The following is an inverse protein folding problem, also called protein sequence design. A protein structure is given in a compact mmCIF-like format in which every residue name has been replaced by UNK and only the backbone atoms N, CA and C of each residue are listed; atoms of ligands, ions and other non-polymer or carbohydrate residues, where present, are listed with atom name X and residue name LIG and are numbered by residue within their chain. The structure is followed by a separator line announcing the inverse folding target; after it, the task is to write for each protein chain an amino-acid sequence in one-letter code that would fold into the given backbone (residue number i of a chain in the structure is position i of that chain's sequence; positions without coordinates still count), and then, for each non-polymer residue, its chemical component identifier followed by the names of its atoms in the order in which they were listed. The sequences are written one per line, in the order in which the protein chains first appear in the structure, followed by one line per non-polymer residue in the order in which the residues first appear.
data_IF_927268143634
#
_entry.id   IF_927268143634
#
_cell.length_a   1.000
_cell.length_b   1.000
_cell.length_c   1.000
_cell.angle_alpha   90.00
_cell.angle_beta   90.00
_cell.angle_gamma   90.00
#
_symmetry.space_group_name_H-M   'P 1'
#
loop_
_entity.id
_entity.type
_entity.pdbx_description
1 polymer ?
#
# COMPACT_ATOMS: atom_id res chain seq x y z
N UNK A 1 -2.15 -2.12 4.29
CA UNK A 1 -0.53 -2.29 4.33
C UNK A 1 -0.62 -0.55 4.73
N UNK A 2 0.12 -0.36 5.67
CA UNK A 2 0.61 1.11 6.37
C UNK A 2 1.76 0.99 7.29
N UNK A 3 1.75 2.76 7.24
CA UNK A 3 3.24 3.01 8.10
C UNK A 3 2.03 4.07 9.08
N UNK A 4 2.86 3.62 10.56
CA UNK A 4 2.05 4.99 11.44
C UNK A 4 3.25 5.66 12.09
N UNK A 5 2.83 7.39 12.35
CA UNK A 5 3.81 7.73 13.49
C UNK A 5 3.10 7.72 14.55
N UNK A 6 3.86 7.79 15.52
CA UNK A 6 3.41 7.24 17.04
C UNK A 6 2.05 8.17 17.34
N UNK A 7 1.88 9.61 17.29
CA UNK A 7 0.76 10.08 17.53
C UNK A 7 -0.49 9.36 16.94
N UNK A 8 -0.73 8.49 15.52
CA UNK A 8 -1.17 8.25 14.73
C UNK A 8 -1.88 6.88 15.44
N UNK A 9 -0.74 5.97 15.99
CA UNK A 9 -0.75 4.83 16.45
C UNK A 9 -1.70 5.08 18.09
N UNK A 10 -1.22 6.38 19.11
CA UNK A 10 -2.10 6.76 20.24
C UNK A 10 -3.73 6.68 20.27
N UNK A 11 -3.99 7.50 18.31
CA UNK A 11 -5.03 7.99 18.29
C UNK A 11 -5.97 6.53 18.32
N UNK A 12 -5.40 5.70 17.63
CA UNK A 12 -6.00 4.75 17.43
C UNK A 12 -6.21 3.24 18.33
N UNK A 13 -5.20 3.26 19.34
CA UNK A 13 -5.14 2.95 20.93
C UNK A 13 -6.63 3.32 21.17
N UNK A 14 -6.42 4.73 21.27
CA UNK A 14 -8.10 5.24 22.48
C UNK A 14 -9.00 5.72 21.37
N UNK A 15 -9.47 4.95 20.49
CA UNK A 15 -10.50 5.10 19.34
C UNK A 15 -11.11 3.40 19.83
N UNK A 16 -12.45 3.86 20.68
CA UNK A 16 -13.16 2.58 20.85
C UNK A 16 -14.51 2.99 19.99
N UNK A 17 -14.87 4.47 19.51
CA UNK A 17 -15.98 4.63 18.89
C UNK A 17 -16.01 4.13 17.36
N UNK A 18 -14.93 4.58 16.57
CA UNK A 18 -15.27 3.94 15.04
C UNK A 18 -14.86 2.88 15.21
N UNK A 19 -13.93 2.27 15.63
CA UNK A 19 -13.34 0.80 15.80
C UNK A 19 -14.56 0.24 15.73
N UNK A 20 -15.61 -0.30 16.80
CA UNK A 20 -16.78 -0.55 17.23
C UNK A 20 -17.30 -0.74 15.96
N UNK A 21 -17.46 0.32 15.74
CA UNK A 21 -19.24 0.64 14.49
C UNK A 21 -18.34 -0.34 12.93
N UNK A 22 -16.80 -0.37 12.67
CA UNK A 22 -16.24 -1.31 11.59
C UNK A 22 -16.15 -2.18 12.24
N UNK A 23 -15.95 -2.93 13.06
CA UNK A 23 -15.83 -4.28 13.99
C UNK A 23 -17.42 -5.05 13.80
N UNK A 24 -18.70 -4.11 13.74
CA UNK A 24 -19.71 -4.42 13.80
C UNK A 24 -20.68 -4.43 12.52
N UNK A 25 -20.31 -3.63 11.52
CA UNK A 25 -20.51 -3.29 10.79
C UNK A 25 -20.20 -3.98 9.01
N UNK A 26 -18.64 -3.57 9.23
CA UNK A 26 -17.82 -4.07 8.23
C UNK A 26 -17.67 -5.18 8.02
N UNK A 27 -18.54 -6.05 7.54
CA UNK A 27 -18.32 -7.32 7.10
C UNK A 27 -18.52 -8.03 5.91
N UNK A 28 -18.07 -9.26 5.41
CA UNK A 28 -18.09 -9.68 3.99
C UNK A 28 -19.36 -10.04 3.93
N UNK A 29 -19.87 -9.81 2.23
CA UNK A 29 -20.90 -9.77 1.61
C UNK A 29 -22.34 -8.63 2.04
N UNK A 30 -21.84 -7.77 2.94
CA UNK A 30 -22.92 -6.56 3.19
C UNK A 30 -23.34 -6.18 1.77
N UNK A 31 -24.75 -6.60 1.35
CA UNK A 31 -25.45 -5.95 0.37
C UNK A 31 -24.77 -6.01 -0.60
N UNK A 32 -24.22 -7.43 -1.01
CA UNK A 32 -23.71 -7.72 -2.42
C UNK A 32 -21.92 -6.91 -2.46
N UNK A 33 -21.98 -6.13 -1.47
CA UNK A 33 -19.96 -5.53 -1.17
C UNK A 33 -19.27 -6.22 0.06
N UNK A 34 -17.84 -6.64 -0.04
CA UNK A 34 -17.63 -6.85 0.54
C UNK A 34 -16.49 -6.12 1.45
N UNK A 35 -16.67 -5.58 2.88
CA UNK A 35 -15.73 -4.55 3.89
C UNK A 35 -15.05 -5.56 4.55
N UNK A 36 -14.01 -5.03 4.36
CA UNK A 36 -12.77 -5.44 5.40
C UNK A 36 -12.53 -4.51 6.05
N UNK A 37 -12.44 -4.60 7.69
CA UNK A 37 -12.23 -3.33 8.85
C UNK A 37 -10.53 -2.90 8.42
N UNK A 38 -9.60 -4.04 8.67
CA UNK A 38 -8.14 -3.24 8.45
C UNK A 38 -8.04 -2.54 7.25
N UNK A 39 -9.11 -2.79 6.10
CA UNK A 39 -8.64 -2.18 5.23
C UNK A 39 -9.01 -0.52 4.74
N UNK A 40 -10.73 -0.32 5.47
CA UNK A 40 -11.52 0.96 5.65
C UNK A 40 -11.58 1.50 6.87
N UNK A 41 -11.06 1.19 7.89
CA UNK A 41 -10.84 1.57 9.21
C UNK A 41 -10.29 2.89 9.34
N UNK A 42 -8.86 2.51 9.50
CA UNK A 42 -8.04 3.71 9.63
C UNK A 42 -7.85 4.57 8.28
N UNK A 43 -7.90 4.45 7.32
CA UNK A 43 -8.21 6.12 5.99
C UNK A 43 -9.83 6.75 6.39
N UNK A 44 -10.53 5.68 6.97
CA UNK A 44 -11.79 6.75 7.02
C UNK A 44 -11.56 7.36 8.51
N UNK A 45 -10.95 7.20 9.66
CA UNK A 45 -10.40 7.83 11.14
C UNK A 45 -9.98 8.66 10.77
N UNK A 46 -8.61 8.77 9.88
CA UNK A 46 -8.08 9.75 9.56
C UNK A 46 -7.92 10.79 8.47
N UNK A 47 -8.60 10.41 7.59
CA UNK A 47 -9.60 11.29 6.92
C UNK A 47 -10.50 12.50 7.44
N UNK A 48 -11.36 11.71 8.65
CA UNK A 48 -11.97 12.91 9.54
C UNK A 48 -11.14 13.55 10.67
N UNK A 49 -10.06 13.18 11.09
CA UNK A 49 -9.44 13.88 12.29
C UNK A 49 -8.22 14.66 11.99
N UNK A 50 -7.35 13.90 10.75
CA UNK A 50 -5.72 14.21 10.60
C UNK A 50 -5.40 14.08 9.08
N UNK A 51 -6.54 14.89 8.41
CA UNK A 51 -6.32 14.61 6.88
C UNK A 51 -4.90 15.50 5.89
N UNK A 52 -5.00 16.44 6.66
CA UNK A 52 -3.25 16.98 6.89
C UNK A 52 -2.00 16.32 6.99
N UNK A 53 -2.05 15.32 8.04
CA UNK A 53 -1.36 14.82 8.32
C UNK A 53 -0.65 13.36 7.88
N UNK A 54 -1.86 12.79 6.72
CA UNK A 54 -2.02 11.26 6.17
C UNK A 54 -0.99 12.08 4.59
N UNK A 55 -0.71 10.62 4.01
CA UNK A 55 -0.65 10.68 2.44
C UNK A 55 -1.55 9.87 2.12
N UNK A 56 -1.63 9.78 0.82
CA UNK A 56 -2.99 8.82 0.16
C UNK A 56 -2.36 7.83 -0.38
N UNK A 57 -0.73 7.44 0.04
CA UNK A 57 -0.34 6.16 -0.87
C UNK A 57 0.56 5.63 0.71
N UNK A 58 0.68 4.47 0.27
CA UNK A 58 1.94 3.42 1.26
C UNK A 58 3.50 3.37 1.11
N UNK A 59 4.02 3.34 1.86
CA UNK A 59 5.35 3.15 1.40
C UNK A 59 6.00 1.34 0.91
N UNK A 60 4.48 0.93 0.93
CA UNK A 60 4.47 -0.79 0.44
C UNK A 60 4.11 -0.45 -0.74
N UNK A 61 5.18 -0.87 -1.97
CA UNK A 61 4.93 -1.13 -3.46
C UNK A 61 3.49 -2.15 -3.40
N UNK A 62 2.55 -2.33 -4.18
CA UNK A 62 1.30 -3.66 -4.48
C UNK A 62 1.43 -3.82 -6.08
N UNK A 63 1.35 -5.09 -7.04
CA UNK A 63 0.71 -4.57 -7.99
C UNK A 63 0.01 -4.87 -8.22
N UNK A 64 -0.89 -4.48 -8.32
CA UNK A 64 -2.57 -4.32 -9.12
C UNK A 64 -2.73 -4.32 -10.35
N UNK A 65 -1.89 -4.69 -11.66
CA UNK A 65 -2.28 -4.72 -12.72
C UNK A 65 -2.71 -5.81 -13.19
N UNK A 66 -3.13 -7.03 -12.92
CA UNK A 66 -3.85 -8.18 -12.76
C UNK A 66 -5.25 -7.42 -12.67
N UNK A 67 -5.65 -6.59 -12.11
CA UNK A 67 -7.07 -6.73 -11.41
C UNK A 67 -8.04 -7.65 -10.64
N UNK A 68 -7.36 -8.39 -9.79
CA UNK A 68 -8.04 -9.09 -9.12
C UNK A 68 -7.85 -9.29 -7.99
N UNK A 69 -8.73 -9.60 -6.59
CA UNK A 69 -8.72 -9.31 -5.34
C UNK A 69 -7.55 -9.36 -4.50
N UNK A 70 -6.37 -9.77 -5.06
CA UNK A 70 -5.11 -10.13 -4.66
C UNK A 70 -3.79 -9.41 -6.09
N UNK A 71 -2.91 -8.97 -4.98
CA UNK A 71 -2.06 -8.10 -6.27
C UNK A 71 -1.26 -9.46 -6.63
N UNK A 72 -0.86 -8.86 -7.93
CA UNK A 72 -0.08 -9.82 -8.68
C UNK A 72 1.78 -10.28 -7.54
N UNK A 73 1.87 -11.68 -7.72
CA UNK A 73 2.73 -12.35 -6.57
C UNK A 73 4.06 -12.79 -8.05
N UNK A 74 5.50 -11.89 -7.75
CA UNK A 74 6.21 -11.85 -8.66
C UNK A 74 6.97 -13.57 -7.88
N UNK A 75 7.42 -13.99 -9.13
CA UNK A 75 7.95 -15.06 -9.41
C UNK A 75 9.38 -15.00 -9.22
N UNK A 76 10.56 -16.12 -9.07
CA UNK A 76 11.80 -16.37 -9.18
C UNK A 76 12.33 -15.61 -10.84
N UNK A 77 11.79 -15.81 -11.60
CA UNK A 77 11.65 -15.27 -13.06
C UNK A 77 11.60 -14.20 -13.42
N UNK A 78 10.59 -13.38 -12.85
CA UNK A 78 10.28 -11.92 -12.71
C UNK A 78 11.14 -11.06 -11.72
N UNK A 79 12.68 -11.64 -11.02
CA UNK A 79 13.42 -11.23 -9.86
C UNK A 79 14.92 -10.72 -10.67
N UNK A 80 15.07 -10.15 -11.25
CA UNK A 80 16.37 -9.26 -11.90
C UNK A 80 16.60 -8.26 -11.31
N UNK A 81 17.95 -7.69 -11.71
CA UNK A 81 18.61 -6.11 -10.85
C UNK A 81 17.57 -5.04 -11.50
N UNK A 82 17.28 -4.92 -12.79
CA UNK A 82 16.99 -4.03 -13.16
C UNK A 82 15.49 -4.13 -13.20
N UNK A 83 14.61 -5.34 -12.56
CA UNK A 83 13.28 -5.07 -11.94
C UNK A 83 13.57 -4.44 -10.78
N UNK A 84 14.57 -4.82 -9.40
CA UNK A 84 14.84 -4.17 -8.36
C UNK A 84 14.91 -2.29 -8.55
N UNK A 85 15.92 -2.14 -9.65
CA UNK A 85 16.18 -1.05 -9.67
C UNK A 85 14.79 -0.23 -10.12
N UNK A 86 14.21 -0.50 -10.85
CA UNK A 86 12.97 0.25 -11.58
C UNK A 86 11.64 0.21 -10.54
N UNK A 87 11.31 -0.84 -9.63
CA UNK A 87 10.55 -0.95 -8.82
C UNK A 87 11.34 0.39 -7.75
N UNK A 88 12.29 0.41 -7.43
CA UNK A 88 13.06 1.62 -6.43
C UNK A 88 13.09 2.45 -7.34
N UNK A 89 12.56 2.83 -8.23
CA UNK A 89 12.88 4.16 -8.86
C UNK A 89 10.80 4.95 -9.21
N UNK A 90 10.32 4.23 -8.93
CA UNK A 90 8.84 4.33 -8.77
C UNK A 90 8.64 5.50 -8.34
N UNK A 91 8.19 6.65 -9.10
CA UNK A 91 8.08 8.36 -8.17
C UNK A 91 6.51 8.46 -8.40
N UNK A 92 5.35 7.77 -8.73
CA UNK A 92 4.02 8.40 -9.16
C UNK A 92 3.57 7.01 -8.35
N UNK A 93 1.87 7.25 -8.02
CA UNK A 93 1.29 6.21 -7.68
C UNK A 93 0.21 6.58 -8.56
N UNK A 94 -0.66 5.30 -8.89
CA UNK A 94 -1.80 5.03 -9.59
C UNK A 94 -2.92 4.49 -8.41
N UNK A 95 -4.10 5.84 -8.59
CA UNK A 95 -5.44 5.51 -7.84
C UNK A 95 -5.88 5.33 -8.83
N UNK A 96 -7.01 3.98 -8.87
CA UNK A 96 -8.58 3.69 -9.41
C UNK A 96 -9.30 4.20 -8.76
N UNK A 97 -10.88 4.47 -9.11
CA UNK A 97 -11.83 4.69 -8.13
C UNK A 97 -12.23 3.60 -8.73
N UNK A 98 -13.51 3.05 -7.43
CA UNK A 98 -13.97 2.00 -7.04
C UNK A 98 -15.67 2.33 -7.29
N UNK A 99 -15.79 3.37 -8.06
CA UNK A 99 -16.95 3.73 -9.07
C UNK A 99 -17.20 3.19 -10.09
N UNK A 100 -18.70 3.12 -10.33
CA UNK A 100 -19.06 2.41 -11.73
C UNK A 100 -17.92 3.48 -12.98
N UNK A 101 -17.86 4.44 -13.10
CA UNK A 101 -16.85 4.95 -13.92
C UNK A 101 -15.54 5.06 -13.56
N UNK A 102 -14.70 3.86 -13.97
CA UNK A 102 -13.32 4.00 -13.28
C UNK A 102 -12.34 5.33 -13.57
N UNK A 103 -12.34 6.11 -12.70
CA UNK A 103 -11.24 7.23 -12.75
C UNK A 103 -9.99 6.91 -12.42
N UNK A 104 -8.87 7.24 -13.39
CA UNK A 104 -7.60 7.09 -13.00
C UNK A 104 -6.88 8.19 -12.41
N UNK A 105 -6.05 8.30 -11.25
CA UNK A 105 -5.57 9.43 -10.95
C UNK A 105 -4.14 8.96 -10.69
N UNK A 106 -3.29 10.11 -11.24
CA UNK A 106 -1.56 9.45 -11.19
C UNK A 106 -1.23 10.90 -10.23
N UNK A 107 -0.63 10.66 -9.52
CA UNK A 107 -0.04 11.43 -8.11
C UNK A 107 1.49 11.03 -8.48
N UNK A 108 2.40 12.77 -8.67
CA UNK A 108 3.56 12.19 -8.07
C UNK A 108 4.08 12.26 -6.31
N UNK A 109 5.10 11.16 -6.18
CA UNK A 109 5.80 11.48 -4.99
C UNK A 109 6.60 12.70 -4.57
N UNK A 110 5.42 13.31 -3.92
CA UNK A 110 5.76 14.45 -3.28
C UNK A 110 6.62 14.50 -1.28
N UNK A 111 7.70 14.70 -1.64
CA UNK A 111 8.42 14.59 -0.19
C UNK A 111 8.83 16.12 0.33
N UNK A 112 8.57 17.15 0.82
CA UNK A 112 9.08 18.69 1.53
C UNK A 112 9.17 19.03 0.24
N UNK A 113 8.26 18.66 -0.97
CA UNK A 113 8.12 19.66 -2.18
C UNK A 113 8.64 19.39 -3.51
N UNK A 114 9.60 18.42 -3.05
CA UNK A 114 10.63 17.30 -3.98
C UNK A 114 10.28 16.07 -4.24
N UNK A 115 9.81 15.91 -6.00
CA UNK A 115 9.79 14.06 -6.29
C UNK A 115 10.69 13.35 -5.76
N UNK A 116 10.48 12.05 -5.28
CA UNK A 116 11.27 11.06 -4.69
C UNK A 116 10.28 10.22 -5.03
N UNK A 117 10.99 8.84 -4.82
CA UNK A 117 10.78 7.45 -4.97
C UNK A 117 9.47 6.78 -3.58
N UNK A 118 8.34 6.43 -4.26
CA UNK A 118 6.95 6.26 -3.32
C UNK A 118 7.14 5.11 -2.42
N UNK A 119 8.19 4.44 -2.78
CA UNK A 119 8.31 3.31 -1.80
C UNK A 119 9.35 3.12 -1.16
N UNK A 120 9.28 2.17 -0.30
CA UNK A 120 10.75 1.75 0.71
C UNK A 120 10.15 -0.07 0.94
N UNK A 121 9.20 -0.65 0.54
CA UNK A 121 8.82 -2.12 0.49
C UNK A 121 7.91 -2.53 -0.65
N UNK A 122 8.21 -3.77 -0.91
CA UNK A 122 7.13 -4.52 -2.01
C UNK A 122 6.24 -5.63 -1.70
N UNK A 123 5.34 -5.96 -2.39
CA UNK A 123 4.93 -7.35 -1.89
C UNK A 123 3.72 -7.58 -3.44
N UNK A 124 3.61 -8.67 -4.04
CA UNK A 124 4.01 -9.96 -3.38
C UNK A 124 5.01 -10.82 -4.08
N UNK A 125 5.60 -11.22 -3.35
CA UNK A 125 6.93 -12.36 -3.97
C UNK A 125 6.65 -13.70 -3.29
N UNK A 126 6.71 -14.78 -4.36
CA UNK A 126 6.30 -16.05 -4.09
C UNK A 126 7.93 -16.69 -3.34
N UNK A 127 7.31 -17.35 -2.72
CA UNK A 127 8.49 -18.36 -1.95
C UNK A 127 9.77 -18.65 -2.53
N UNK A 128 9.49 -18.65 -3.68
CA UNK A 128 10.42 -19.27 -4.82
C UNK A 128 11.45 -18.68 -4.99
N UNK A 129 10.87 -17.36 -4.92
CA UNK A 129 11.99 -16.20 -5.29
C UNK A 129 12.92 -15.28 -4.31
N UNK A 130 13.00 -16.35 -2.96
CA UNK A 130 14.22 -15.91 -2.10
C UNK A 130 15.14 -15.84 -2.17
N UNK A 131 15.81 -16.83 -2.89
CA UNK A 131 16.98 -17.20 -3.13
C UNK A 131 18.03 -15.77 -3.90
N UNK A 132 16.91 -15.63 -4.85
CA UNK A 132 16.97 -14.24 -6.20
C UNK A 132 17.30 -13.49 -5.30
N UNK A 133 16.26 -13.16 -4.49
CA UNK A 133 16.04 -11.40 -3.88
C UNK A 133 17.08 -11.23 -2.70
N UNK A 134 17.42 -12.53 -1.90
CA UNK A 134 19.29 -12.57 -1.61
C UNK A 134 20.47 -11.91 -1.57
N UNK A 135 20.37 -12.85 -2.91
CA UNK A 135 21.80 -12.53 -3.23
C UNK A 135 21.88 -11.49 -4.50
N UNK A 136 20.66 -10.65 -4.75
CA UNK A 136 20.58 -9.70 -5.18
C UNK A 136 20.91 -8.76 -4.12
N UNK A 137 19.76 -8.19 -2.68
CA UNK A 137 20.43 -7.58 -1.74
C UNK A 137 21.50 -7.30 -1.31
N UNK A 138 22.41 -8.53 -0.99
CA UNK A 138 23.86 -8.24 -0.42
C UNK A 138 24.53 -7.93 -1.36
N UNK A 139 24.52 -8.20 -2.46
CA UNK A 139 25.60 -7.86 -3.69
C UNK A 139 25.03 -5.76 -4.29
N UNK A 140 23.80 -5.34 -3.63
CA UNK A 140 23.57 -4.34 -3.89
C UNK A 140 24.23 -3.28 -3.08
N UNK A 141 25.17 -3.26 -2.19
CA UNK A 141 25.85 -2.76 -1.41
C UNK A 141 26.82 -2.22 -1.79
N UNK A 142 27.19 -3.27 -2.98
CA UNK A 142 28.78 -3.03 -3.61
C UNK A 142 29.44 -2.48 -4.93
N UNK A 143 27.57 -1.44 -5.24
CA UNK A 143 28.31 -0.65 -6.72
C UNK A 143 27.64 0.85 -6.22
#
# INVERSE_FOLDING_TARGET
WFTLKRQHAMIIMADSLYYTKFKHYCKPNMEGRNCYADEHYLPTLFHMIDPAGIANWSVTHADWSEGKWHPKAYRAQDISSEFLKSLAAIDETFHITSDEQKKVTIMPCMWNGMKRPCYLFARKFNPEALDKLVFLFVNYTTV
#
